data_IF_478940178282
#
_entry.id   IF_478940178282
#
_cell.length_a   1.000
_cell.length_b   1.000
_cell.length_c   1.000
_cell.angle_alpha   90.00
_cell.angle_beta   90.00
_cell.angle_gamma   90.00
#
_symmetry.space_group_name_H-M   'P 1'
#
loop_
_entity.id
_entity.type
_entity.pdbx_description
1 polymer ?
#
# COMPACT_ATOMS: atom_id res chain seq x y z
N UNK A 1 -11.29 5.95 -2.43
CA UNK A 1 -11.07 5.89 -4.04
C UNK A 1 -9.61 6.41 -4.11
N UNK A 2 -8.71 5.79 -4.20
CA UNK A 2 -7.06 6.50 -4.20
C UNK A 2 -6.75 6.64 -5.63
N UNK A 3 -5.59 7.67 -5.68
CA UNK A 3 -5.94 8.28 -7.76
C UNK A 3 -4.93 7.48 -7.93
N UNK A 4 -4.08 6.50 -7.08
CA UNK A 4 -3.12 5.51 -8.10
C UNK A 4 -4.25 4.82 -8.77
N UNK A 5 -5.27 4.55 -8.02
CA UNK A 5 -6.12 3.69 -8.94
C UNK A 5 -6.42 4.09 -10.55
N UNK A 6 -6.51 5.19 -10.62
CA UNK A 6 -7.19 6.05 -11.88
C UNK A 6 -5.65 5.70 -12.92
N UNK A 7 -4.67 5.55 -12.55
CA UNK A 7 -3.97 5.74 -13.45
C UNK A 7 -2.75 4.19 -13.36
N UNK A 8 -4.02 2.97 -12.93
CA UNK A 8 -3.61 1.69 -13.36
C UNK A 8 -3.50 0.82 -12.06
N UNK A 9 -3.00 1.87 -10.90
CA UNK A 9 -2.21 0.33 -9.91
C UNK A 9 -3.30 -0.03 -9.66
N UNK A 10 -3.19 -1.35 -9.20
CA UNK A 10 -3.67 -2.49 -8.66
C UNK A 10 -3.38 -2.48 -7.21
N UNK A 11 -2.56 -2.09 -6.29
CA UNK A 11 -2.24 -2.12 -5.28
C UNK A 11 -1.20 -1.28 -4.78
N UNK A 12 -0.32 -1.69 -3.84
CA UNK A 12 1.03 -1.17 -3.26
C UNK A 12 1.46 -2.26 -2.16
N UNK A 13 2.92 -2.17 -2.11
CA UNK A 13 3.83 -3.01 -1.03
C UNK A 13 3.57 -2.17 -0.42
N UNK A 14 3.09 -2.82 1.32
CA UNK A 14 3.17 -2.03 2.54
C UNK A 14 4.84 -2.05 2.70
N UNK A 15 4.98 -0.78 3.20
CA UNK A 15 6.45 -0.02 3.86
C UNK A 15 6.14 0.25 5.31
N UNK A 16 7.15 -0.22 6.21
CA UNK A 16 7.11 0.46 7.32
C UNK A 16 7.54 1.53 8.01
N UNK A 17 7.69 1.76 9.05
CA UNK A 17 8.71 2.99 9.38
C UNK A 17 10.09 2.68 9.71
N UNK A 18 10.11 1.40 9.86
CA UNK A 18 12.03 0.50 10.22
C UNK A 18 12.10 0.79 11.37
N UNK A 19 11.59 1.12 12.27
CA UNK A 19 12.00 1.68 13.75
C UNK A 19 11.13 0.54 15.01
N UNK A 20 11.56 1.22 16.17
CA UNK A 20 11.03 -0.04 17.13
C UNK A 20 10.25 0.80 17.62
N UNK A 21 9.03 1.37 17.12
CA UNK A 21 7.77 1.87 17.85
C UNK A 21 6.81 1.29 16.73
N UNK A 22 7.42 0.74 15.68
CA UNK A 22 6.56 0.19 14.43
C UNK A 22 5.72 -1.06 15.30
N UNK A 23 4.21 -1.02 15.57
CA UNK A 23 3.45 -2.37 16.16
C UNK A 23 3.68 -3.32 15.68
N UNK A 24 3.83 -4.78 16.23
CA UNK A 24 3.84 -6.15 15.74
C UNK A 24 3.07 -6.39 14.33
N UNK A 25 2.21 -6.67 14.55
CA UNK A 25 0.85 -6.79 13.92
C UNK A 25 1.52 -5.94 11.97
N UNK A 26 1.82 -4.72 12.42
CA UNK A 26 2.16 -3.60 11.34
C UNK A 26 3.78 -4.27 10.70
N UNK A 27 4.25 -4.27 11.93
CA UNK A 27 5.64 -5.33 11.09
C UNK A 27 5.58 -6.33 10.25
N UNK A 28 4.84 -7.13 10.70
CA UNK A 28 4.31 -8.14 9.56
C UNK A 28 4.08 -8.04 8.57
N UNK A 29 3.43 -6.71 8.12
CA UNK A 29 2.76 -6.49 7.35
C UNK A 29 3.91 -5.99 5.97
N UNK A 30 5.08 -5.68 6.76
CA UNK A 30 6.39 -5.52 6.05
C UNK A 30 6.67 -6.30 4.63
N UNK A 31 7.12 -5.39 3.51
CA UNK A 31 7.02 -6.26 2.15
C UNK A 31 5.72 -6.96 1.67
N UNK A 32 4.55 -6.89 1.97
CA UNK A 32 3.36 -7.59 1.77
C UNK A 32 2.42 -6.82 0.62
N UNK A 33 2.22 -7.11 -0.22
CA UNK A 33 0.67 -6.98 -1.18
C UNK A 33 -0.17 -6.44 -0.72
N UNK A 34 -0.72 -5.37 -1.13
CA UNK A 34 -1.88 -4.90 -0.26
C UNK A 34 -3.09 -4.26 -1.64
N UNK A 35 -3.98 -5.33 -2.10
CA UNK A 35 -4.94 -4.77 -2.95
C UNK A 35 -5.44 -3.40 -2.41
N UNK A 36 -5.61 -2.31 -3.35
CA UNK A 36 -6.74 -1.14 -2.91
C UNK A 36 -7.89 -1.31 -2.72
N UNK A 37 -8.79 -2.58 -2.95
CA UNK A 37 -9.84 -2.63 -2.51
C UNK A 37 -10.15 -3.68 -1.06
N UNK A 38 -9.24 -4.42 -1.21
CA UNK A 38 -8.96 -5.54 0.24
C UNK A 38 -7.94 -5.03 1.26
N UNK A 39 -8.40 -3.42 2.20
CA UNK A 39 -7.22 -3.00 3.27
C UNK A 39 -7.35 -4.33 4.59
N UNK A 40 -6.40 -4.55 5.23
CA UNK A 40 -5.97 -5.44 5.84
C UNK A 40 -7.04 -4.90 7.26
N UNK A 41 -7.06 -6.18 8.35
CA UNK A 41 -7.45 -5.41 9.53
C UNK A 41 -6.41 -5.81 10.72
N UNK A 42 -5.72 -4.88 11.29
CA UNK A 42 -4.76 -5.30 12.26
C UNK A 42 -4.93 -4.02 13.56
N UNK A 43 -4.79 -4.42 14.45
CA UNK A 43 -5.17 -3.96 15.84
C UNK A 43 -6.91 -3.70 16.11
N UNK A 44 -7.61 -4.93 15.25
CA UNK A 44 -8.74 -4.98 15.37
C UNK A 44 -9.38 -3.63 14.84
N UNK A 45 -8.58 -2.64 13.71
CA UNK A 45 -9.05 -1.87 12.82
C UNK A 45 -9.03 -2.28 11.39
N UNK A 46 -9.62 -1.92 10.16
CA UNK A 46 -9.60 -2.33 8.82
C UNK A 46 -8.68 -0.30 7.96
N UNK A 47 -7.47 -0.51 7.47
CA UNK A 47 -6.96 0.27 7.20
C UNK A 47 -5.50 0.21 6.21
N UNK A 48 -5.71 1.08 5.72
CA UNK A 48 -4.34 1.26 4.83
C UNK A 48 -2.64 1.53 5.21
N UNK A 49 -1.38 1.17 4.87
CA UNK A 49 -0.48 1.68 5.22
C UNK A 49 -0.99 3.36 5.40
N UNK A 50 -0.23 3.61 6.79
CA UNK A 50 -0.53 5.62 7.38
C UNK A 50 -1.88 5.25 7.79
N UNK A 51 -3.17 5.14 7.06
CA UNK A 51 -3.95 5.55 7.92
C UNK A 51 -4.81 5.16 9.07
N UNK A 52 -4.34 4.47 10.07
CA UNK A 52 -4.41 4.04 11.27
C UNK A 52 -3.75 4.82 12.34
N UNK A 53 -4.04 4.96 13.71
CA UNK A 53 -3.85 5.90 14.63
C UNK A 53 -2.08 5.67 15.09
N UNK A 54 -1.78 7.03 14.45
CA UNK A 54 -0.08 7.30 14.98
C UNK A 54 0.29 6.20 14.06
N UNK A 55 0.05 5.46 12.61
CA UNK A 55 0.94 5.20 11.58
C UNK A 55 1.61 5.82 10.75
N UNK A 56 2.76 5.34 10.72
CA UNK A 56 4.18 6.12 10.31
C UNK A 56 4.24 5.05 8.81
N UNK A 57 3.91 3.83 8.61
CA UNK A 57 4.17 3.05 7.79
C UNK A 57 3.32 3.86 6.22
N UNK A 58 4.00 3.17 4.72
CA UNK A 58 3.77 4.00 3.68
C UNK A 58 3.67 2.92 3.11
N UNK A 59 3.04 3.58 1.73
CA UNK A 59 2.38 2.69 0.46
C UNK A 59 3.57 2.94 -0.50
N UNK A 60 4.05 1.74 -0.62
CA UNK A 60 5.05 1.90 -1.90
C UNK A 60 4.17 1.17 -3.27
N UNK A 61 3.83 2.22 -3.90
CA UNK A 61 3.11 2.47 -5.51
C UNK A 61 2.87 1.50 -6.00
N UNK A 62 2.89 -0.02 -6.45
CA UNK A 62 3.12 -0.83 -7.71
C UNK A 62 1.93 -0.34 -8.59
N UNK A 63 2.56 -0.90 -10.06
CA UNK A 63 2.59 -0.85 -11.29
C UNK A 63 2.59 -2.41 -11.68
N UNK A 64 1.77 -3.10 -12.44
CA UNK A 64 1.69 -4.22 -12.89
C UNK A 64 2.98 -3.91 -13.98
N UNK A 65 3.86 -4.27 -14.60
CA UNK A 65 4.09 -4.22 -15.87
C UNK A 65 3.86 -4.19 -17.10
N UNK A 66 3.86 -2.62 -17.12
CA UNK A 66 3.33 -2.09 -18.28
C UNK A 66 4.38 -1.94 -19.19
N UNK A 67 4.58 -2.46 -20.37
CA UNK A 67 5.45 -2.61 -21.36
C UNK A 67 5.52 -1.28 -21.86
N UNK A 68 6.42 -0.36 -21.41
CA UNK A 68 6.63 1.02 -21.22
C UNK A 68 6.54 1.51 -23.15
N UNK A 69 5.97 0.53 -23.74
CA UNK A 69 5.29 0.85 -25.32
C UNK A 69 3.53 0.49 -24.84
N UNK A 70 2.99 1.10 -24.24
CA UNK A 70 1.71 1.52 -24.91
C UNK A 70 1.67 3.34 -24.29
N UNK A 71 1.59 3.34 -25.93
CA UNK A 71 1.74 4.94 -26.69
C UNK A 71 0.55 5.67 -26.09
N UNK A 72 1.06 7.03 -25.53
CA UNK A 72 0.09 8.26 -26.15
C UNK A 72 -0.79 7.89 -26.94
N UNK A 73 -1.63 7.90 -26.74
CA UNK A 73 -2.91 7.91 -27.57
C UNK A 73 -4.06 8.75 -27.22
N UNK A 74 -4.24 9.70 -28.00
CA UNK A 74 -5.27 10.61 -28.84
C UNK A 74 -5.28 11.62 -27.77
#
# INVERSE_FOLDING_TARGET
MTRAMAIGSIGYIWRTADDGDVRHSHAEMEGKFVEWGKPPTLDGMTGHAGELPNCRCYKEIVFARVPFAMKRAA
#
